data_IF_179525861366
#
_entry.id   IF_179525861366
#
_cell.length_a   1.000
_cell.length_b   1.000
_cell.length_c   1.000
_cell.angle_alpha   90.00
_cell.angle_beta   90.00
_cell.angle_gamma   90.00
#
_symmetry.space_group_name_H-M   'P 1'
#
loop_
_entity.id
_entity.type
_entity.pdbx_description
1 polymer ?
#
# COMPACT_ATOMS: atom_id res chain seq x y z
N UNK A 1 6.36 26.15 -41.99
CA UNK A 1 6.69 24.55 -42.11
C UNK A 1 6.09 23.96 -41.19
N UNK A 2 5.55 22.76 -41.61
CA UNK A 2 4.85 21.88 -40.59
C UNK A 2 6.24 21.15 -40.19
N UNK A 3 6.18 21.27 -38.78
CA UNK A 3 6.65 19.66 -37.65
C UNK A 3 6.35 18.49 -38.30
N UNK A 4 7.02 17.77 -38.94
CA UNK A 4 6.59 16.52 -39.19
C UNK A 4 6.71 15.37 -37.81
N UNK A 5 5.43 15.07 -37.48
CA UNK A 5 5.54 14.42 -36.49
C UNK A 5 6.51 12.71 -36.47
N UNK A 6 7.47 12.30 -36.04
CA UNK A 6 7.81 11.34 -36.36
C UNK A 6 7.25 10.09 -35.74
N UNK A 7 7.60 8.61 -35.84
CA UNK A 7 7.75 7.55 -35.57
C UNK A 7 8.21 7.76 -33.67
N UNK A 8 8.79 8.12 -33.97
CA UNK A 8 9.36 8.31 -32.50
C UNK A 8 8.90 8.98 -31.57
N UNK A 9 8.21 10.29 -31.95
CA UNK A 9 7.64 11.17 -31.26
C UNK A 9 6.46 10.34 -30.53
N UNK A 10 5.66 10.20 -31.40
CA UNK A 10 4.52 9.08 -31.04
C UNK A 10 4.72 7.83 -30.01
N UNK A 11 5.82 7.25 -30.02
CA UNK A 11 6.34 6.09 -29.45
C UNK A 11 7.09 6.77 -27.52
N UNK A 12 7.72 7.70 -27.92
CA UNK A 12 8.03 8.68 -26.73
C UNK A 12 6.33 9.28 -25.55
N UNK A 13 5.73 9.56 -26.52
CA UNK A 13 4.28 9.87 -26.04
C UNK A 13 3.62 8.68 -25.53
N UNK A 14 3.89 7.59 -26.09
CA UNK A 14 2.98 6.68 -25.37
C UNK A 14 3.98 6.27 -24.31
N UNK A 15 4.86 5.91 -24.07
CA UNK A 15 5.87 5.88 -22.73
C UNK A 15 5.78 6.72 -22.19
N UNK A 16 5.48 8.13 -22.19
CA UNK A 16 5.22 8.97 -20.94
C UNK A 16 3.90 8.63 -20.24
N UNK A 17 2.72 8.65 -21.48
CA UNK A 17 1.39 7.86 -21.22
C UNK A 17 1.12 6.91 -19.73
N UNK A 18 1.90 6.00 -20.76
CA UNK A 18 1.97 4.53 -19.90
C UNK A 18 2.66 4.92 -18.27
N UNK A 19 3.78 5.26 -18.33
CA UNK A 19 4.63 6.05 -17.25
C UNK A 19 3.32 6.97 -16.51
N UNK A 20 2.90 7.66 -17.04
CA UNK A 20 1.63 8.57 -15.84
C UNK A 20 0.63 7.58 -15.44
N UNK A 21 0.04 7.09 -15.93
CA UNK A 21 -0.69 5.79 -15.69
C UNK A 21 -0.39 5.37 -14.57
N UNK A 22 1.19 4.27 -14.14
CA UNK A 22 1.51 3.52 -13.98
C UNK A 22 2.09 4.40 -12.62
N UNK A 23 2.60 5.07 -12.52
CA UNK A 23 2.78 6.49 -10.90
C UNK A 23 1.97 6.48 -10.56
N UNK A 24 0.28 6.77 -10.92
CA UNK A 24 -0.76 7.12 -10.49
C UNK A 24 -1.73 5.50 -9.47
N UNK A 25 -1.78 4.45 -10.29
CA UNK A 25 -1.69 3.32 -10.05
C UNK A 25 -1.10 3.11 -8.58
N UNK A 26 0.21 3.27 -8.58
CA UNK A 26 1.15 3.19 -7.20
C UNK A 26 0.95 4.43 -6.36
N UNK A 27 0.73 5.33 -6.62
CA UNK A 27 0.08 6.20 -5.18
C UNK A 27 -1.22 5.42 -5.00
N UNK A 28 -2.43 5.04 -5.92
CA UNK A 28 -3.65 4.72 -5.23
C UNK A 28 -3.42 3.34 -4.32
N UNK A 29 -2.40 2.44 -4.81
CA UNK A 29 -2.01 1.39 -3.68
C UNK A 29 -1.69 1.27 -2.42
N UNK A 30 -0.75 2.82 -2.36
CA UNK A 30 -0.06 3.41 -1.54
C UNK A 30 -1.42 4.08 -0.11
N UNK A 31 -2.57 4.68 -1.05
CA UNK A 31 -3.39 5.61 -0.06
C UNK A 31 -4.65 4.36 0.07
N UNK A 32 -4.82 3.12 -0.35
CA UNK A 32 -6.12 2.18 -0.02
C UNK A 32 -4.77 1.55 0.91
N UNK A 33 -4.61 2.37 2.61
CA UNK A 33 -4.22 0.89 3.73
C UNK A 33 -5.21 0.33 3.29
N UNK A 34 -4.77 -1.46 2.91
CA UNK A 34 -5.65 -2.12 3.13
C UNK A 34 -5.53 -3.31 4.33
N UNK A 35 -6.77 -3.13 5.26
CA UNK A 35 -7.08 -2.96 6.70
C UNK A 35 -7.22 -4.67 6.75
N UNK A 36 -6.48 -4.93 7.53
CA UNK A 36 -5.95 -6.51 7.44
C UNK A 36 -6.80 -6.97 8.91
N UNK A 37 -7.60 -7.87 8.69
CA UNK A 37 -8.30 -8.47 10.10
C UNK A 37 -7.38 -8.79 11.53
N UNK A 38 -7.65 -8.87 12.61
CA UNK A 38 -6.49 -9.04 13.91
C UNK A 38 -5.82 -11.01 13.34
N UNK A 39 -6.77 -11.31 13.23
CA UNK A 39 -6.47 -13.14 12.80
C UNK A 39 -5.57 -13.27 12.03
N UNK A 40 -5.80 -12.46 10.98
CA UNK A 40 -4.97 -12.35 9.50
C UNK A 40 -3.70 -11.38 9.53
N UNK A 41 -3.28 -10.86 10.96
CA UNK A 41 -2.48 -10.10 11.10
C UNK A 41 -1.88 -11.13 12.28
N UNK A 42 -2.25 -11.95 12.94
CA UNK A 42 -1.32 -12.98 13.61
C UNK A 42 -0.88 -13.76 13.08
N UNK A 43 -1.63 -14.47 12.02
CA UNK A 43 -1.17 -15.38 10.87
C UNK A 43 0.33 -14.61 10.29
N UNK A 44 0.18 -13.32 9.61
CA UNK A 44 1.34 -12.93 8.90
C UNK A 44 2.64 -12.69 9.23
N UNK A 45 2.37 -12.21 11.13
CA UNK A 45 3.40 -11.41 12.19
C UNK A 45 3.81 -12.87 12.73
N UNK A 46 2.95 -14.15 12.86
CA UNK A 46 3.66 -15.57 13.55
C UNK A 46 3.17 -14.83 14.87
N UNK A 47 2.46 -14.37 15.01
CA UNK A 47 2.33 -13.57 16.63
C UNK A 47 1.40 -14.28 17.50
N UNK A 48 1.40 -14.15 18.98
CA UNK A 48 0.22 -14.32 19.77
C UNK A 48 -0.65 -13.10 20.04
N UNK A 49 -2.02 -13.10 20.10
CA UNK A 49 -3.19 -12.42 20.87
C UNK A 49 -2.07 -11.09 21.36
N UNK A 50 -1.70 -11.51 23.08
CA UNK A 50 -1.06 -10.89 23.53
C UNK A 50 0.12 -9.96 23.30
N UNK A 51 0.76 -10.39 22.08
CA UNK A 51 1.49 -9.60 21.48
C UNK A 51 0.88 -8.44 20.12
N UNK A 52 0.29 -8.99 19.94
CA UNK A 52 -0.58 -7.88 18.48
C UNK A 52 -1.27 -6.92 19.48
N UNK A 53 -1.89 -7.10 20.78
CA UNK A 53 -2.49 -6.14 21.67
C UNK A 53 -1.23 -5.23 22.22
N UNK A 54 -0.18 -5.80 22.36
CA UNK A 54 0.97 -4.94 22.77
C UNK A 54 1.48 -3.78 21.85
N UNK A 55 1.44 -4.20 20.47
CA UNK A 55 1.74 -3.87 19.65
C UNK A 55 0.43 -2.91 19.24
N UNK A 56 -0.43 -3.20 19.17
CA UNK A 56 -1.79 -1.76 19.11
C UNK A 56 -2.08 -0.66 20.42
N UNK A 57 -1.42 -1.23 21.88
CA UNK A 57 -1.25 -0.05 22.84
C UNK A 57 0.11 1.13 22.59
N UNK A 58 1.03 0.27 21.98
CA UNK A 58 2.11 0.90 21.93
C UNK A 58 1.96 1.70 20.48
N UNK A 59 0.65 1.45 19.75
CA UNK A 59 0.76 2.64 18.79
C UNK A 59 1.73 2.42 17.50
N UNK A 60 2.38 1.40 17.68
CA UNK A 60 3.49 1.10 16.70
C UNK A 60 2.82 0.70 14.87
N UNK A 61 1.42 0.19 15.18
CA UNK A 61 0.45 0.27 13.91
C UNK A 61 -0.76 0.67 13.99
N UNK A 62 -0.72 1.16 12.83
CA UNK A 62 -2.16 2.20 12.72
C UNK A 62 -3.26 0.91 12.93
N UNK A 63 -4.44 0.88 13.88
CA UNK A 63 -5.97 0.04 14.42
C UNK A 63 -6.87 0.54 14.05
N UNK A 64 -7.84 0.01 13.37
CA UNK A 64 -9.15 0.34 13.89
C UNK A 64 -10.25 -0.49 14.84
N UNK A 65 -10.98 -0.45 15.40
CA UNK A 65 -12.10 -1.09 15.73
C UNK A 65 -13.59 -1.16 14.92
N UNK A 66 -13.91 -1.93 14.43
CA UNK A 66 -14.97 -1.90 13.72
C UNK A 66 -15.75 -3.40 13.61
N UNK A 67 -17.21 -2.88 14.33
CA UNK A 67 -18.37 -3.71 14.64
C UNK A 67 -17.20 -5.45 16.10
N UNK A 68 -16.43 -4.66 16.89
CA UNK A 68 -16.09 -5.38 18.11
C UNK A 68 -14.60 -6.51 16.81
N UNK A 69 -14.06 -6.06 15.85
CA UNK A 69 -12.93 -6.09 15.38
C UNK A 69 -12.15 -5.70 15.27
N UNK A 70 -10.77 -6.04 15.29
CA UNK A 70 -9.65 -4.90 15.28
C UNK A 70 -8.97 -5.92 13.90
N UNK A 71 -9.30 -4.38 12.86
CA UNK A 71 -8.00 -4.06 11.80
C UNK A 71 -7.51 -3.25 11.82
N UNK A 72 -6.34 -3.72 10.97
CA UNK A 72 -4.54 -3.29 11.31
C UNK A 72 -4.13 -2.46 9.60
N UNK A 73 -3.26 -1.55 9.47
CA UNK A 73 -2.65 -0.82 7.90
C UNK A 73 -1.67 -2.52 7.70
N UNK A 74 -2.25 -2.56 6.54
CA UNK A 74 -0.84 -3.67 5.61
C UNK A 74 -0.01 -2.54 5.70
N UNK A 75 -0.04 -1.41 5.30
CA UNK A 75 1.81 -1.09 4.92
C UNK A 75 2.07 -0.53 6.00
N UNK A 76 1.76 -0.42 7.58
CA UNK A 76 2.32 -0.27 8.53
C UNK A 76 2.97 -1.67 9.11
N UNK A 77 2.31 -2.60 8.82
CA UNK A 77 2.53 -4.15 8.88
C UNK A 77 4.01 -4.29 8.22
N UNK A 78 3.84 -4.01 6.92
CA UNK A 78 5.50 -3.89 6.31
C UNK A 78 6.13 -3.41 6.28
N UNK A 79 5.67 -2.03 6.69
CA UNK A 79 6.86 -1.08 7.03
C UNK A 79 7.91 -1.32 8.51
N UNK A 80 6.94 -2.42 9.76
CA UNK A 80 7.71 -3.18 10.19
C UNK A 80 9.09 -3.86 10.17
N UNK A 81 9.28 -4.03 8.85
CA UNK A 81 10.77 -5.11 8.47
C UNK A 81 10.78 -4.42 7.46
N UNK A 82 11.03 -3.13 7.05
CA UNK A 82 11.63 -2.30 6.38
C UNK A 82 12.80 -1.87 7.50
N UNK A 83 14.15 -1.85 7.34
CA UNK A 83 15.03 -0.88 8.48
C UNK A 83 15.10 0.44 7.84
#
# INVERSE_FOLDING_TARGET
MSEQITKDDLRQFAQMIINEIRSDRKKHEEFCADWIKSSAVKKFLSISSASLQSLRITGKVRCRKILGSYYYSKNDLTELFKD
#
